data_IF_081414073954
#
_entry.id   IF_081414073954
#
_cell.length_a   1.000
_cell.length_b   1.000
_cell.length_c   1.000
_cell.angle_alpha   90.00
_cell.angle_beta   90.00
_cell.angle_gamma   90.00
#
_symmetry.space_group_name_H-M   'P 1'
#
loop_
_entity.id
_entity.type
_entity.pdbx_description
1 polymer ?
#
# COMPACT_ATOMS: atom_id res chain seq x y z
N UNK A 1 13.21 3.63 11.93
CA UNK A 1 13.58 3.31 10.19
C UNK A 1 12.00 4.04 9.74
N UNK A 2 11.82 5.15 8.65
CA UNK A 2 9.98 5.16 8.32
C UNK A 2 9.91 4.68 7.24
N UNK A 3 8.91 3.74 7.02
CA UNK A 3 7.95 3.65 6.13
C UNK A 3 6.71 4.76 5.75
N UNK A 4 7.05 4.88 4.20
CA UNK A 4 5.88 6.03 3.76
C UNK A 4 5.11 5.19 2.74
N UNK A 5 3.31 5.39 3.18
CA UNK A 5 3.03 5.04 2.37
C UNK A 5 1.81 5.50 2.29
N UNK A 6 1.08 5.61 0.48
CA UNK A 6 -0.45 6.33 0.47
C UNK A 6 -0.73 7.24 -0.61
N UNK A 7 -2.06 7.54 -1.14
CA UNK A 7 -2.28 7.89 -2.33
C UNK A 7 -2.45 9.43 -1.80
N UNK A 8 -2.38 10.35 -2.51
CA UNK A 8 -2.83 12.03 -1.72
C UNK A 8 -1.83 12.46 -0.79
N UNK A 9 -1.07 11.68 0.38
CA UNK A 9 -0.38 12.34 1.55
C UNK A 9 0.49 11.37 1.94
N UNK A 10 2.04 11.75 1.58
CA UNK A 10 3.10 10.37 2.53
C UNK A 10 2.61 10.71 4.00
N UNK A 11 2.82 9.77 4.84
CA UNK A 11 2.71 9.35 6.27
C UNK A 11 4.03 8.68 6.58
N UNK A 12 4.13 9.26 8.03
CA UNK A 12 5.23 8.41 8.48
C UNK A 12 4.56 7.33 9.85
N UNK A 13 5.47 6.03 9.27
CA UNK A 13 5.20 4.92 10.44
C UNK A 13 6.79 4.07 10.51
N UNK A 14 6.58 4.30 12.17
CA UNK A 14 7.41 3.15 13.06
C UNK A 14 7.02 2.12 12.90
N UNK A 15 7.64 0.85 12.22
CA UNK A 15 7.65 -0.38 12.65
C UNK A 15 9.03 -0.80 12.51
N UNK A 16 9.65 -1.92 13.39
CA UNK A 16 10.63 -2.67 13.94
C UNK A 16 10.61 -3.55 12.51
N UNK A 17 12.14 -3.95 12.37
CA UNK A 17 12.37 -4.72 10.95
C UNK A 17 12.39 -6.39 11.31
N UNK A 18 12.08 -7.02 12.20
CA UNK A 18 11.42 -8.04 12.35
C UNK A 18 10.22 -8.16 12.57
N UNK A 19 9.70 -7.54 12.75
CA UNK A 19 8.39 -7.66 12.71
C UNK A 19 7.69 -7.92 11.21
N UNK A 20 6.61 -8.91 10.92
CA UNK A 20 5.91 -9.31 9.72
C UNK A 20 5.38 -7.81 8.92
N UNK A 21 5.06 -8.51 7.21
CA UNK A 21 4.44 -7.02 6.92
C UNK A 21 2.96 -7.07 7.34
N UNK A 22 2.33 -8.71 7.97
CA UNK A 22 0.63 -8.30 8.89
C UNK A 22 0.96 -6.82 9.50
N UNK A 23 1.92 -6.94 10.37
CA UNK A 23 1.96 -6.01 11.87
C UNK A 23 1.54 -4.48 11.00
N UNK A 24 3.08 -4.75 10.09
CA UNK A 24 2.86 -3.04 9.07
C UNK A 24 1.32 -3.27 8.59
N UNK A 25 0.24 -3.98 7.98
CA UNK A 25 -0.73 -3.73 7.28
C UNK A 25 -2.24 -3.09 8.57
N UNK A 26 -1.17 -3.64 9.54
CA UNK A 26 -2.28 -3.26 11.00
C UNK A 26 -1.96 -1.86 11.30
N UNK A 27 -0.24 -1.38 11.45
CA UNK A 27 -0.42 -0.20 11.37
C UNK A 27 -0.90 1.33 11.00
N UNK A 28 -0.92 1.09 8.87
CA UNK A 28 -1.62 1.47 8.19
C UNK A 28 -3.01 1.83 8.55
N UNK A 29 -3.36 0.51 9.16
CA UNK A 29 -5.43 0.79 9.30
C UNK A 29 -5.02 1.88 10.23
N UNK A 30 -4.69 1.70 11.68
CA UNK A 30 -4.49 2.09 12.46
C UNK A 30 -4.37 4.01 12.51
N UNK A 31 -3.54 3.70 11.77
CA UNK A 31 -2.76 5.48 11.35
C UNK A 31 -4.35 5.81 10.16
N UNK A 32 -4.75 5.67 9.55
CA UNK A 32 -5.70 5.79 8.61
C UNK A 32 -7.21 5.41 8.59
N UNK A 33 -7.73 5.27 10.17
CA UNK A 33 -8.88 4.40 10.51
C UNK A 33 -9.99 4.95 9.90
N UNK A 34 -10.17 6.65 9.09
CA UNK A 34 -11.39 6.86 8.10
C UNK A 34 -11.09 6.37 6.75
N UNK A 35 -10.09 6.19 6.60
CA UNK A 35 -9.61 6.20 5.14
C UNK A 35 -10.16 4.32 4.59
N UNK A 36 -9.28 3.77 5.63
CA UNK A 36 -9.09 2.67 5.02
C UNK A 36 -9.71 1.18 5.94
N UNK A 37 -10.70 1.40 6.06
CA UNK A 37 -12.29 0.72 5.80
C UNK A 37 -12.22 -0.87 5.42
N UNK A 38 -11.36 -1.76 5.96
CA UNK A 38 -11.16 -3.22 5.20
C UNK A 38 -10.50 -3.89 6.23
N UNK A 39 -10.73 -4.95 6.05
CA UNK A 39 -9.54 -6.14 6.46
C UNK A 39 -8.37 -6.49 5.86
N UNK A 40 -8.04 -6.53 7.36
CA UNK A 40 -6.27 -5.98 6.89
C UNK A 40 -6.12 -7.40 5.98
N UNK A 41 -6.61 -8.62 6.26
CA UNK A 41 -6.31 -9.42 5.02
C UNK A 41 -6.63 -9.57 3.79
N UNK A 42 -7.75 -8.10 3.35
CA UNK A 42 -8.13 -8.11 1.88
C UNK A 42 -6.97 -6.78 1.53
N UNK A 43 -6.64 -5.79 2.93
CA UNK A 43 -5.27 -5.00 2.24
C UNK A 43 -4.02 -5.29 1.17
N UNK A 44 -4.00 -4.87 0.27
CA UNK A 44 -2.48 -5.44 -0.22
C UNK A 44 -1.78 -4.53 -0.54
N UNK A 45 -0.36 -4.83 -0.25
CA UNK A 45 0.82 -3.83 -0.09
C UNK A 45 1.96 -4.50 -1.37
N UNK A 46 2.30 -3.27 -1.99
CA UNK A 46 3.17 -3.39 -3.48
C UNK A 46 4.27 -2.24 -2.98
N UNK A 47 5.06 -2.83 -3.12
CA UNK A 47 6.71 -2.12 -3.04
C UNK A 47 6.90 -0.80 -4.37
N UNK A 48 6.86 0.11 -3.72
CA UNK A 48 7.05 1.24 -4.95
C UNK A 48 8.44 1.18 -5.71
N UNK A 49 8.71 0.20 -6.05
CA UNK A 49 10.34 -0.24 -6.25
C UNK A 49 9.79 -0.79 -7.76
N UNK A 50 9.91 -0.48 -9.03
CA UNK A 50 9.75 -0.82 -9.99
C UNK A 50 10.80 -0.93 -11.35
N UNK A 51 11.18 -1.85 -11.82
CA UNK A 51 12.06 -1.71 -13.26
C UNK A 51 13.66 -1.66 -12.91
N UNK A 52 13.69 -1.80 -11.38
CA UNK A 52 15.09 -1.61 -10.80
C UNK A 52 15.27 0.29 -10.60
N UNK A 53 13.99 0.61 -10.15
CA UNK A 53 14.51 2.07 -9.63
C UNK A 53 12.88 2.34 -8.54
N UNK A 54 13.22 3.10 -7.73
CA UNK A 54 12.36 3.22 -6.70
C UNK A 54 11.65 4.29 -7.34
N UNK A 55 9.97 4.36 -7.00
CA UNK A 55 9.28 5.15 -7.58
C UNK A 55 9.54 7.00 -6.87
N UNK A 56 9.81 7.83 -7.99
CA UNK A 56 9.55 9.36 -7.15
C UNK A 56 7.89 9.54 -7.08
N UNK A 57 7.67 10.54 -6.38
CA UNK A 57 6.35 11.28 -5.97
C UNK A 57 5.92 10.92 -6.77
N UNK A 58 6.16 11.94 -8.37
CA UNK A 58 5.35 12.47 -9.32
C UNK A 58 5.27 10.74 -10.46
N UNK A 59 6.01 9.80 -10.78
CA UNK A 59 5.72 8.51 -10.81
C UNK A 59 4.66 7.71 -10.06
N UNK A 60 4.56 8.16 -8.95
CA UNK A 60 3.28 7.61 -7.81
C UNK A 60 2.13 8.32 -8.40
N UNK A 61 1.94 9.89 -8.70
CA UNK A 61 0.88 10.51 -8.97
C UNK A 61 0.79 9.74 -10.70
N UNK A 62 1.14 9.27 -11.44
CA UNK A 62 1.07 8.80 -12.69
C UNK A 62 0.42 7.40 -12.55
N UNK A 63 1.11 6.13 -11.61
CA UNK A 63 0.66 5.57 -11.27
C UNK A 63 -0.75 5.44 -11.03
N UNK A 64 -1.13 6.44 -9.77
CA UNK A 64 -2.29 6.68 -9.51
C UNK A 64 -3.65 7.14 -10.54
N UNK A 65 -3.19 8.41 -10.85
CA UNK A 65 -3.87 8.54 -12.48
C UNK A 65 -3.94 7.36 -13.49
N UNK A 66 -2.95 6.54 -13.89
CA UNK A 66 -2.97 5.76 -14.28
C UNK A 66 -4.30 4.76 -13.90
N UNK A 67 -4.75 4.05 -13.22
CA UNK A 67 -6.01 3.39 -12.47
C UNK A 67 -7.14 3.95 -13.33
N UNK A 68 -6.95 5.46 -13.46
CA UNK A 68 -8.40 6.08 -14.20
C UNK A 68 -8.45 5.42 -15.91
N UNK A 69 -7.47 5.16 -16.56
CA UNK A 69 -7.44 4.50 -17.35
C UNK A 69 -7.23 3.39 -18.14
N UNK A 70 -6.95 2.54 -17.00
CA UNK A 70 -6.27 1.03 -17.04
C UNK A 70 -7.00 0.19 -15.45
N UNK A 71 -6.80 -1.16 -16.09
CA UNK A 71 -7.20 -2.15 -14.74
C UNK A 71 -6.04 -1.84 -13.93
N UNK A 72 -6.93 -2.22 -12.81
CA UNK A 72 -5.84 -2.04 -11.60
C UNK A 72 -4.88 -3.38 -11.62
N UNK A 73 -5.22 -4.62 -12.02
CA UNK A 73 -3.97 -5.82 -12.73
C UNK A 73 -3.12 -5.27 -13.38
N UNK A 74 -3.48 -4.82 -14.49
CA UNK A 74 -2.79 -4.14 -15.19
C UNK A 74 -1.27 -2.99 -15.13
N UNK A 75 -2.11 -2.25 -14.05
CA UNK A 75 -1.05 -0.79 -13.41
C UNK A 75 -0.32 -2.06 -12.07
N UNK A 76 -0.47 -3.11 -11.38
CA UNK A 76 -0.09 -3.15 -11.06
C UNK A 76 0.73 -4.45 -10.76
N UNK A 77 0.82 -4.94 -12.48
CA UNK A 77 1.64 -6.13 -13.12
C UNK A 77 2.87 -5.99 -12.57
N UNK A 78 3.63 -4.70 -12.84
CA UNK A 78 5.32 -4.21 -12.67
C UNK A 78 5.84 -4.06 -10.97
N UNK A 79 5.07 -4.43 -9.87
CA UNK A 79 5.15 -4.10 -8.67
C UNK A 79 5.29 -5.61 -8.02
N UNK A 80 6.29 -5.41 -7.02
CA UNK A 80 5.85 -6.46 -5.99
C UNK A 80 5.06 -6.72 -4.94
N UNK A 81 4.21 -7.58 -4.85
CA UNK A 81 3.39 -7.66 -3.80
C UNK A 81 4.07 -8.68 -2.51
N UNK A 82 3.86 -7.61 -1.35
CA UNK A 82 4.67 -8.07 0.14
C UNK A 82 3.94 -8.94 0.55
N UNK A 83 4.68 -9.64 0.56
CA UNK A 83 3.89 -11.16 1.36
C UNK A 83 3.34 -11.11 2.60
N UNK A 84 2.54 -11.74 3.67
CA UNK A 84 2.29 -11.20 4.77
C UNK A 84 2.91 -11.15 5.80
N UNK A 85 3.39 -12.71 5.53
CA UNK A 85 5.00 -13.05 6.66
C UNK A 85 6.23 -12.94 6.31
N UNK A 86 6.81 -12.22 5.55
CA UNK A 86 7.83 -11.73 5.11
C UNK A 86 8.02 -10.62 6.66
N UNK A 87 9.21 -10.69 6.66
CA UNK A 87 9.80 -9.86 7.96
C UNK A 87 9.81 -8.44 6.71
N UNK A 88 9.56 -7.38 7.66
CA UNK A 88 9.72 -5.90 7.09
C UNK A 88 10.93 -5.19 6.22
N UNK A 89 11.97 -5.99 7.50
CA UNK A 89 13.77 -5.81 6.95
C UNK A 89 14.19 -6.75 5.55
N UNK A 90 13.64 -7.98 5.38
CA UNK A 90 13.89 -8.71 4.31
C UNK A 90 12.88 -8.00 3.28
N UNK A 91 11.50 -7.72 3.40
CA UNK A 91 10.51 -7.47 2.08
C UNK A 91 11.45 -5.67 1.37
N UNK A 92 11.45 -5.37 2.63
CA UNK A 92 11.55 -3.67 2.24
C UNK A 92 13.04 -3.52 2.42
N UNK A 93 13.74 -4.08 3.11
CA UNK A 93 15.59 -3.32 3.30
C UNK A 93 16.46 -4.46 2.37
N UNK A 94 16.12 -5.18 1.17
CA UNK A 94 17.32 -5.61 0.36
C UNK A 94 17.43 -5.04 -0.42
N UNK A 95 16.81 -3.46 -0.83
CA UNK A 95 16.97 -2.62 -1.81
C UNK A 95 18.11 -1.65 -1.21
N UNK A 96 18.71 -1.11 -2.13
CA UNK A 96 19.22 0.52 -1.48
C UNK A 96 18.49 1.34 -1.71
N UNK A 97 17.55 1.97 -0.31
CA UNK A 97 17.01 2.77 -0.10
C UNK A 97 17.11 3.73 -0.35
N UNK A 98 16.67 4.98 -0.80
CA UNK A 98 16.68 6.32 -1.01
C UNK A 98 16.75 7.04 0.08
N UNK A 99 17.75 7.23 0.61
CA UNK A 99 18.34 8.05 2.27
C UNK A 99 17.13 8.10 2.71
N UNK A 100 16.53 6.74 3.40
CA UNK A 100 15.40 7.31 4.63
C UNK A 100 14.05 6.79 4.50
N UNK A 101 13.65 6.63 3.07
CA UNK A 101 12.03 6.33 2.51
C UNK A 101 11.91 5.31 1.58
N UNK A 102 11.24 4.47 1.87
CA UNK A 102 10.31 3.96 1.67
C UNK A 102 9.32 3.83 0.74
N UNK A 103 8.76 3.62 0.01
CA UNK A 103 7.22 3.69 -1.05
C UNK A 103 6.44 2.61 -1.21
N UNK A 104 5.19 2.31 -0.34
CA UNK A 104 4.34 1.48 -0.98
C UNK A 104 3.28 1.77 -1.13
N UNK A 105 2.82 1.21 -2.12
CA UNK A 105 1.53 1.29 -2.78
C UNK A 105 0.75 0.03 -1.76
N UNK A 106 -0.59 1.00 -1.77
CA UNK A 106 -1.95 0.32 -0.75
C UNK A 106 -2.97 -0.10 -1.65
N UNK A 107 -3.26 -1.26 -1.93
CA UNK A 107 -4.55 -1.72 -2.70
C UNK A 107 -5.82 -2.20 -1.49
N UNK A 108 -6.39 -1.21 -1.62
CA UNK A 108 -7.82 -1.75 -0.81
C UNK A 108 -8.82 -2.22 -2.03
N UNK A 109 -9.57 -3.89 -1.31
CA UNK A 109 -10.76 -3.82 -2.34
C UNK A 109 -11.61 -2.64 -2.46
N UNK A 110 -12.48 -2.56 -3.83
CA UNK A 110 -13.61 -1.86 -3.33
C UNK A 110 -14.49 -1.88 -2.56
N UNK A 111 -14.53 -0.53 -1.48
CA UNK A 111 -15.35 -0.96 -0.53
C UNK A 111 -17.05 -1.58 -1.20
N UNK A 112 -17.64 -2.77 -0.74
CA UNK A 112 -18.81 -3.18 -0.95
C UNK A 112 -19.36 -1.95 -0.25
N UNK A 113 -20.04 -1.24 -1.03
CA UNK A 113 -21.44 -0.51 0.05
C UNK A 113 -22.23 -1.49 -0.90
N UNK A 114 -22.64 -2.39 0.75
CA UNK A 114 -24.02 -3.28 0.92
C UNK A 114 -25.03 -2.12 0.68
N UNK A 115 -25.34 -2.56 -0.70
CA UNK A 115 -26.88 -1.49 -0.75
C UNK A 115 -27.76 -1.98 0.31
N UNK A 116 -27.57 -1.24 1.47
CA UNK A 116 -28.76 -0.98 2.23
C UNK A 116 -30.12 -0.90 1.18
N UNK A 117 -30.72 -2.11 1.45
CA UNK A 117 -32.01 -2.29 0.15
C UNK A 117 -32.72 -1.63 0.85
N UNK A 118 -33.61 -0.88 -0.50
CA UNK A 118 -34.34 0.19 -1.06
C UNK A 118 -35.42 -0.10 -0.23
N UNK A 119 -36.13 0.69 0.38
CA UNK A 119 -37.38 1.24 0.51
C UNK A 119 -38.25 0.35 1.36
N UNK A 120 -39.28 0.74 2.75
CA UNK A 120 -40.17 0.58 2.84
C UNK A 120 -41.28 -0.23 2.59
N UNK A 121 -42.23 -1.28 2.61
CA UNK A 121 -43.87 -0.32 2.86
C UNK A 121 -43.97 0.47 4.18
#
# INVERSE_FOLDING_TARGET
MGVVVGEGNAFEISICRDETIHVLKDVIKMLKPNTMQCDVDHMQLYLGFKDGNWLTMAEYGEVVQGRSSGTLASVMAGFRLLQPFDHVGDALGALQTPKNRIHVLVVLPPSTVQPHDRADP
#
